data_IF_848860608831
#
_entry.id   IF_848860608831
#
_cell.length_a   1.000
_cell.length_b   1.000
_cell.length_c   1.000
_cell.angle_alpha   90.00
_cell.angle_beta   90.00
_cell.angle_gamma   90.00
#
_symmetry.space_group_name_H-M   'P 1'
#
loop_
_entity.id
_entity.type
_entity.pdbx_description
1 polymer ?
#
# COMPACT_ATOMS: atom_id res chain seq x y z
N UNK A 1 -15.24 -19.89 33.77
CA UNK A 1 -14.40 -20.04 33.30
C UNK A 1 -14.46 -19.97 31.82
N UNK A 2 -12.54 -19.29 31.82
CA UNK A 2 -12.74 -18.12 30.02
C UNK A 2 -12.63 -19.32 29.76
N UNK A 3 -13.14 -19.76 28.36
CA UNK A 3 -13.20 -20.15 27.18
C UNK A 3 -12.04 -20.21 26.17
N UNK A 4 -11.06 -20.97 26.41
CA UNK A 4 -9.57 -20.56 25.39
C UNK A 4 -9.92 -21.14 24.34
N UNK A 5 -9.52 -20.53 23.18
CA UNK A 5 -10.16 -20.32 21.79
C UNK A 5 -9.39 -21.90 21.44
N UNK A 6 -9.84 -22.99 21.02
CA UNK A 6 -9.37 -23.87 20.10
C UNK A 6 -8.39 -23.51 19.24
N UNK A 7 -7.38 -23.35 19.33
CA UNK A 7 -6.34 -23.60 18.19
C UNK A 7 -6.39 -24.94 17.11
N UNK A 8 -7.48 -24.58 16.34
CA UNK A 8 -7.24 -25.29 15.43
C UNK A 8 -6.08 -24.94 14.30
N UNK A 9 -5.32 -26.15 13.86
CA UNK A 9 -3.80 -25.81 13.51
C UNK A 9 -3.93 -25.15 11.85
N UNK A 10 -3.21 -24.76 11.24
CA UNK A 10 -3.07 -24.37 9.86
C UNK A 10 -3.13 -25.78 9.35
N UNK A 11 -4.09 -25.66 8.43
CA UNK A 11 -4.18 -26.72 7.92
C UNK A 11 -3.63 -26.58 6.19
N UNK A 12 -3.17 -27.88 5.54
CA UNK A 12 -2.23 -27.54 4.53
C UNK A 12 -2.56 -26.75 3.10
N UNK A 13 -4.16 -26.82 3.38
CA UNK A 13 -4.68 -26.03 2.41
C UNK A 13 -4.40 -24.09 2.70
N UNK A 14 -4.08 -24.03 3.88
CA UNK A 14 -4.06 -22.86 4.33
C UNK A 14 -2.63 -22.22 3.64
N UNK A 15 -1.69 -23.09 3.78
CA UNK A 15 0.09 -22.98 3.39
C UNK A 15 -0.37 -22.57 1.97
N UNK A 16 -0.71 -23.74 1.12
CA UNK A 16 -0.65 -23.57 -0.18
C UNK A 16 -1.20 -22.43 -1.03
N UNK A 17 -2.34 -22.13 -0.13
CA UNK A 17 -3.07 -20.77 -0.11
C UNK A 17 -2.57 -20.06 -0.23
N UNK A 18 -1.35 -19.26 0.93
CA UNK A 18 -0.72 -18.33 0.82
C UNK A 18 0.65 -18.58 0.29
N UNK A 19 1.30 -19.52 -0.38
CA UNK A 19 2.13 -19.69 -1.38
C UNK A 19 1.40 -19.11 -2.71
N UNK A 20 0.27 -19.55 -2.65
CA UNK A 20 -0.18 -19.79 -4.40
C UNK A 20 -0.89 -18.39 -4.39
N UNK A 21 -1.05 -17.05 -3.32
CA UNK A 21 -1.11 -16.07 -3.02
C UNK A 21 0.20 -15.32 -3.97
N UNK A 22 1.14 -15.54 -3.30
CA UNK A 22 2.82 -14.99 -3.47
C UNK A 22 3.39 -15.37 -4.84
N UNK A 23 2.88 -17.13 -5.24
CA UNK A 23 3.08 -16.83 -6.50
C UNK A 23 2.31 -16.54 -7.79
N UNK A 24 0.93 -16.17 -7.34
CA UNK A 24 -0.20 -15.81 -8.22
C UNK A 24 0.17 -14.38 -8.45
N UNK A 25 0.66 -13.67 -7.72
CA UNK A 25 1.26 -12.61 -7.72
C UNK A 25 2.59 -12.38 -8.35
N UNK A 26 3.08 -13.46 -8.93
CA UNK A 26 4.60 -13.52 -9.47
C UNK A 26 5.93 -13.10 -8.84
N UNK A 27 6.61 -13.80 -9.22
CA UNK A 27 7.97 -13.64 -8.31
C UNK A 27 8.94 -12.86 -9.18
N UNK A 28 8.71 -11.30 -9.45
CA UNK A 28 9.93 -10.90 -10.75
C UNK A 28 11.22 -10.44 -9.55
N UNK A 29 12.32 -10.92 -9.80
CA UNK A 29 13.16 -10.79 -8.84
C UNK A 29 14.17 -9.86 -9.64
N UNK A 30 13.83 -9.49 -10.49
CA UNK A 30 14.83 -7.96 -11.24
C UNK A 30 13.89 -6.73 -11.40
N UNK A 31 14.51 -5.84 -10.27
CA UNK A 31 14.35 -4.38 -10.20
C UNK A 31 15.07 -3.95 -11.19
N UNK A 32 13.90 -3.25 -12.29
CA UNK A 32 15.15 -2.20 -13.61
C UNK A 32 16.02 -1.79 -12.71
N UNK A 33 17.24 -1.57 -13.99
CA UNK A 33 18.00 -0.98 -13.32
C UNK A 33 17.77 1.04 -13.39
N UNK A 34 17.14 1.73 -14.26
CA UNK A 34 16.54 2.67 -14.13
C UNK A 34 16.06 2.99 -12.26
N UNK A 35 15.11 2.18 -11.73
CA UNK A 35 14.90 1.94 -10.45
C UNK A 35 15.42 2.47 -9.06
N UNK A 36 17.24 2.10 -9.68
CA UNK A 36 18.39 1.81 -8.98
C UNK A 36 18.45 3.35 -8.03
N UNK A 37 18.07 4.41 -8.52
CA UNK A 37 18.11 6.10 -8.39
C UNK A 37 17.24 6.23 -6.62
N UNK A 38 17.66 7.12 -6.08
CA UNK A 38 17.26 7.26 -5.16
C UNK A 38 15.86 8.36 -5.40
N UNK A 39 14.68 8.17 -4.90
CA UNK A 39 13.15 8.97 -4.96
C UNK A 39 12.78 8.32 -6.01
N UNK A 40 12.53 7.25 -6.54
CA UNK A 40 12.14 6.62 -7.57
C UNK A 40 10.89 6.29 -7.28
N UNK A 41 10.51 5.94 -5.90
CA UNK A 41 8.71 5.66 -5.91
C UNK A 41 7.99 6.72 -5.71
N UNK A 42 8.75 8.15 -5.30
CA UNK A 42 8.09 9.20 -4.94
C UNK A 42 7.79 9.47 -6.05
N UNK A 43 8.78 9.62 -7.06
CA UNK A 43 8.61 9.76 -8.51
C UNK A 43 7.23 8.99 -9.56
N UNK A 44 7.19 7.61 -8.86
CA UNK A 44 6.34 7.50 -9.66
C UNK A 44 4.72 7.79 -8.88
N UNK A 45 4.53 7.61 -7.85
CA UNK A 45 3.37 8.54 -7.27
C UNK A 45 2.69 9.96 -8.03
N UNK A 46 4.11 10.35 -7.79
CA UNK A 46 3.89 12.04 -8.03
C UNK A 46 2.96 11.39 -9.99
N UNK A 47 3.83 11.59 -10.24
CA UNK A 47 3.56 11.11 -11.76
C UNK A 47 2.08 10.77 -12.04
N UNK A 48 1.25 9.90 -11.11
CA UNK A 48 -0.18 9.20 -11.48
C UNK A 48 -1.31 10.30 -10.92
N UNK A 49 -0.76 11.74 -10.29
CA UNK A 49 -1.27 12.83 -9.60
C UNK A 49 -1.82 13.57 -10.91
N UNK A 50 -3.01 13.50 -11.22
CA UNK A 50 -3.74 14.58 -12.58
C UNK A 50 -5.10 15.18 -11.55
N UNK A 51 -4.91 16.52 -11.30
CA UNK A 51 -5.69 17.97 -10.82
C UNK A 51 -6.46 18.19 -12.81
N UNK A 52 -7.90 17.77 -12.01
CA UNK A 52 -8.87 17.74 -13.04
C UNK A 52 -9.17 19.12 -12.74
N UNK A 53 -9.07 20.44 -11.83
CA UNK A 53 -9.38 21.32 -11.16
C UNK A 53 -8.74 22.59 -11.27
N UNK A 54 -7.49 22.61 -11.33
CA UNK A 54 -6.59 23.35 -11.15
C UNK A 54 -6.34 24.31 -12.95
N UNK A 55 -7.32 24.90 -13.13
CA UNK A 55 -7.40 25.65 -14.08
C UNK A 55 -6.33 27.34 -13.70
N UNK A 56 -5.52 26.89 -14.50
CA UNK A 56 -4.64 28.69 -14.91
C UNK A 56 -5.92 29.39 -15.46
N UNK A 57 -6.45 30.46 -14.72
CA UNK A 57 -7.27 31.05 -15.12
C UNK A 57 -7.17 32.09 -16.12
N UNK A 58 -7.24 31.89 -16.98
CA UNK A 58 -7.64 32.90 -18.22
C UNK A 58 -9.24 33.51 -18.15
N UNK A 59 -9.32 34.73 -17.18
CA UNK A 59 -10.54 35.22 -16.87
C UNK A 59 -11.53 35.83 -18.38
N UNK A 60 -12.81 34.58 -18.22
CA UNK A 60 -13.80 35.33 -19.54
C UNK A 60 -14.59 36.13 -18.36
N UNK A 61 -14.93 37.33 -18.26
CA UNK A 61 -15.91 38.25 -17.63
C UNK A 61 -17.48 37.22 -18.05
N UNK A 62 -18.27 36.64 -17.30
CA UNK A 62 -19.45 36.78 -17.58
C UNK A 62 -20.22 37.06 -16.21
N UNK A 63 -20.68 37.89 -15.82
CA UNK A 63 -21.74 38.64 -14.81
C UNK A 63 -22.91 37.57 -14.82
N UNK A 64 -23.26 37.04 -13.56
CA UNK A 64 -23.96 36.52 -12.85
C UNK A 64 -23.98 37.04 -11.36
N UNK A 65 -25.33 37.54 -11.22
CA UNK A 65 -25.74 37.83 -9.71
C UNK A 65 -26.37 36.61 -9.08
N UNK A 66 -25.69 36.25 -8.05
CA UNK A 66 -26.51 35.39 -7.18
C UNK A 66 -25.65 35.15 -5.89
N UNK A 67 -26.43 35.46 -4.61
CA UNK A 67 -26.08 35.25 -3.50
C UNK A 67 -25.49 33.58 -3.22
N UNK A 68 -24.43 33.42 -3.03
CA UNK A 68 -23.80 32.17 -2.59
C UNK A 68 -22.04 32.47 -2.37
N UNK A 69 -21.65 33.14 -1.00
CA UNK A 69 -20.34 33.49 -0.87
C UNK A 69 -19.36 32.35 -0.47
N UNK A 70 -18.85 31.38 -1.59
CA UNK A 70 -17.99 30.80 -2.00
C UNK A 70 -16.48 31.34 -1.45
N UNK A 71 -16.07 31.25 -0.23
CA UNK A 71 -14.68 31.72 0.14
C UNK A 71 -14.11 31.87 -1.25
N UNK A 72 -13.95 33.08 -2.23
CA UNK A 72 -12.55 32.67 -3.17
C UNK A 72 -11.17 32.89 -2.77
N UNK A 73 -11.27 31.27 -2.73
CA UNK A 73 -9.46 31.47 -2.69
C UNK A 73 -8.49 32.24 -3.22
N UNK A 74 -7.60 33.47 -2.25
CA UNK A 74 -6.70 33.91 -2.85
C UNK A 74 -6.10 33.70 -3.78
N UNK A 75 -5.65 34.43 -5.25
CA UNK A 75 -4.77 33.84 -6.03
C UNK A 75 -3.43 32.91 -5.05
N UNK A 76 -2.98 34.03 -4.28
CA UNK A 76 -1.67 33.58 -3.83
C UNK A 76 -1.66 31.85 -3.05
N UNK A 77 -3.15 31.82 -2.36
CA UNK A 77 -3.16 30.37 -2.14
C UNK A 77 -3.34 29.55 -3.25
N UNK A 78 -3.84 29.96 -4.27
CA UNK A 78 -3.67 29.10 -5.44
C UNK A 78 -2.60 28.73 -6.20
N UNK A 79 -1.79 29.90 -5.95
CA UNK A 79 -0.13 29.91 -6.92
C UNK A 79 0.62 28.88 -5.62
N UNK A 80 0.49 29.11 -4.53
CA UNK A 80 1.33 28.06 -3.40
C UNK A 80 0.81 26.68 -3.24
N UNK A 81 -0.38 26.21 -3.43
CA UNK A 81 -0.75 24.89 -4.10
C UNK A 81 -0.64 24.38 -5.43
N UNK A 82 -0.45 25.16 -6.17
CA UNK A 82 0.10 24.74 -7.63
C UNK A 82 1.91 24.47 -7.60
N UNK A 83 2.11 25.56 -6.82
CA UNK A 83 3.61 25.18 -6.87
C UNK A 83 3.86 23.80 -6.52
N UNK A 84 2.78 23.86 -5.17
CA UNK A 84 3.09 22.36 -4.30
C UNK A 84 3.34 21.05 -5.11
N UNK A 85 2.19 21.58 -5.88
CA UNK A 85 1.82 20.11 -6.92
C UNK A 85 3.09 19.92 -7.89
N UNK A 86 3.86 20.78 -8.72
CA UNK A 86 4.66 20.73 -9.25
C UNK A 86 6.00 20.76 -8.61
N UNK A 87 5.94 20.84 -7.34
CA UNK A 87 7.23 20.38 -6.68
C UNK A 87 7.08 19.03 -6.30
N UNK A 88 5.74 18.31 -6.07
CA UNK A 88 5.56 17.21 -5.63
C UNK A 88 4.90 16.99 -7.22
N UNK A 89 6.09 17.01 -8.39
CA UNK A 89 5.78 16.11 -9.69
C UNK A 89 4.61 15.90 -10.65
N UNK A 90 3.89 16.49 -10.22
CA UNK A 90 2.83 17.62 -11.13
C UNK A 90 3.67 17.33 -12.24
N UNK A 91 2.90 16.67 -13.81
CA UNK A 91 3.48 16.57 -14.94
C UNK A 91 4.94 15.66 -14.97
N UNK A 92 5.50 15.03 -14.14
CA UNK A 92 6.50 14.12 -13.89
C UNK A 92 6.51 13.16 -15.20
N UNK A 93 6.83 12.50 -15.86
CA UNK A 93 6.71 11.51 -17.12
C UNK A 93 6.93 9.96 -15.76
N UNK A 94 5.95 8.81 -16.40
CA UNK A 94 6.54 7.77 -15.73
C UNK A 94 7.47 7.29 -16.51
N UNK A 95 8.63 7.02 -16.19
CA UNK A 95 9.78 6.28 -17.04
C UNK A 95 8.79 5.02 -17.49
N UNK A 96 8.84 4.74 -19.14
CA UNK A 96 8.14 3.54 -19.80
C UNK A 96 8.64 2.11 -19.14
N UNK A 97 10.25 1.84 -18.37
CA UNK A 97 10.40 0.38 -17.69
C UNK A 97 9.06 0.40 -16.27
N UNK A 98 8.33 1.57 -16.25
CA UNK A 98 7.59 1.80 -15.11
C UNK A 98 6.11 1.59 -15.14
N UNK A 99 6.03 1.59 -16.63
CA UNK A 99 4.71 1.74 -17.06
C UNK A 99 4.12 -0.23 -17.75
N UNK A 100 4.42 -0.76 -16.73
CA UNK A 100 4.18 -2.29 -17.07
C UNK A 100 2.98 -2.65 -15.87
N UNK A 101 1.92 -3.38 -16.21
CA UNK A 101 1.06 -3.59 -15.82
C UNK A 101 1.67 -4.54 -14.34
N UNK A 102 1.04 -4.37 -13.12
CA UNK A 102 1.46 -4.71 -11.78
C UNK A 102 2.75 -4.64 -11.34
N UNK A 103 3.90 -3.07 -12.44
CA UNK A 103 5.14 -2.96 -12.06
C UNK A 103 5.29 -2.44 -10.64
N UNK A 104 3.44 -1.76 -9.94
CA UNK A 104 3.76 -0.94 -8.23
C UNK A 104 4.22 -2.58 -7.38
N UNK A 105 3.41 -3.84 -7.82
CA UNK A 105 3.41 -4.95 -6.80
C UNK A 105 4.06 -5.69 -6.93
N UNK A 106 5.04 -5.42 -8.18
CA UNK A 106 6.82 -6.40 -8.37
C UNK A 106 7.82 -5.33 -8.08
N UNK A 107 7.34 -4.53 -7.24
CA UNK A 107 8.24 -3.29 -6.70
C UNK A 107 8.20 -3.86 -5.42
N UNK A 108 7.29 -3.75 -5.00
CA UNK A 108 7.22 -3.88 -3.04
C UNK A 108 7.77 -5.37 -2.92
N UNK A 109 7.16 -6.81 -4.06
CA UNK A 109 7.63 -7.94 -3.86
C UNK A 109 9.40 -7.89 -4.03
N UNK A 110 9.85 -7.05 -5.00
CA UNK A 110 11.37 -7.23 -4.91
C UNK A 110 12.17 -6.65 -4.12
N UNK A 111 11.63 -6.13 -2.93
CA UNK A 111 11.82 -5.72 -1.59
C UNK A 111 11.53 -6.50 -0.36
N UNK A 112 10.50 -7.13 -0.66
CA UNK A 112 9.58 -8.27 0.43
C UNK A 112 10.24 -9.71 0.55
N UNK A 113 10.79 -10.43 1.35
CA UNK A 113 11.13 -11.59 1.21
C UNK A 113 9.97 -12.03 2.77
N UNK A 114 9.63 -13.34 2.42
CA UNK A 114 8.39 -14.44 3.16
C UNK A 114 9.16 -14.88 4.44
N UNK A 115 9.34 -14.76 5.51
CA UNK A 115 9.80 -15.62 6.46
C UNK A 115 8.79 -16.75 7.34
N UNK A 116 7.42 -16.42 7.45
CA UNK A 116 7.12 -17.41 8.27
C UNK A 116 5.75 -16.94 7.89
N UNK A 117 4.47 -18.25 7.78
CA UNK A 117 3.55 -18.30 7.37
C UNK A 117 2.85 -18.98 8.77
N UNK A 118 1.97 -18.44 9.43
CA UNK A 118 1.05 -19.21 10.38
C UNK A 118 -0.56 -18.58 10.05
N UNK A 119 -1.28 -19.45 11.38
CA UNK A 119 -2.59 -19.53 11.26
C UNK A 119 -3.31 -17.83 12.29
N UNK A 120 -3.66 -17.19 10.74
CA UNK A 120 -3.85 -15.16 11.62
C UNK A 120 -2.30 -15.00 12.08
N UNK A 121 -0.77 -15.48 11.50
CA UNK A 121 -0.04 -14.50 11.79
C UNK A 121 0.77 -14.99 10.13
N UNK A 122 1.52 -13.60 9.81
CA UNK A 122 2.61 -13.47 8.83
C UNK A 122 3.81 -12.85 9.17
N UNK A 123 5.09 -13.05 8.91
CA UNK A 123 6.00 -12.47 9.05
C UNK A 123 6.67 -12.35 7.95
N UNK A 124 7.65 -11.24 7.56
CA UNK A 124 8.42 -10.78 6.33
C UNK A 124 9.57 -10.05 7.00
N UNK A 125 10.20 -9.69 6.02
CA UNK A 125 11.47 -9.11 5.76
C UNK A 125 11.44 -8.06 4.83
N UNK A 126 11.60 -6.70 4.89
CA UNK A 126 12.04 -5.56 3.95
C UNK A 126 13.32 -5.18 3.86
N UNK A 127 14.15 -5.40 2.73
CA UNK A 127 15.22 -4.39 2.18
C UNK A 127 15.00 -3.46 1.90
N UNK A 128 15.34 -2.50 2.57
CA UNK A 128 15.27 -0.84 2.42
C UNK A 128 16.04 -0.63 0.85
N UNK A 129 16.02 -0.77 -0.40
CA UNK A 129 15.98 -0.48 -1.79
C UNK A 129 16.22 1.23 -1.99
N UNK A 130 17.05 1.65 -2.38
CA UNK A 130 17.09 3.31 -3.13
C UNK A 130 15.46 3.42 -3.48
N UNK A 131 15.10 2.46 -4.37
CA UNK A 131 13.63 2.51 -5.39
C UNK A 131 12.43 3.08 -4.02
N UNK A 132 12.46 2.45 -3.26
CA UNK A 132 11.58 2.79 -2.23
C UNK A 132 12.06 3.35 -0.93
N UNK A 133 13.13 4.49 -1.31
CA UNK A 133 13.66 5.60 0.03
C UNK A 133 12.75 6.97 -0.04
N UNK A 134 12.83 7.38 0.65
CA UNK A 134 11.99 9.15 0.57
C UNK A 134 13.29 9.78 0.48
N UNK A 135 13.02 11.19 0.22
CA UNK A 135 14.41 12.40 -0.16
C UNK A 135 15.14 12.05 1.35
N UNK A 136 14.58 11.64 2.62
CA UNK A 136 15.35 11.75 3.71
C UNK A 136 15.83 10.14 3.79
N UNK A 137 16.30 9.86 2.96
CA UNK A 137 16.77 8.30 3.27
C UNK A 137 16.32 7.58 3.81
N UNK A 138 15.06 7.44 4.46
CA UNK A 138 14.45 6.28 5.36
C UNK A 138 13.41 5.82 3.89
N UNK A 139 12.57 4.66 4.59
CA UNK A 139 11.97 3.55 3.72
C UNK A 139 10.56 4.72 3.63
N UNK A 140 10.26 4.73 2.34
CA UNK A 140 9.07 5.74 1.94
C UNK A 140 7.75 5.73 2.53
N UNK A 141 6.86 6.43 3.15
CA UNK A 141 5.58 6.20 3.59
C UNK A 141 4.84 5.57 2.88
N UNK A 142 4.46 6.17 1.75
CA UNK A 142 3.86 5.24 0.95
C UNK A 142 4.31 3.52 0.72
N UNK A 143 5.78 3.03 0.76
CA UNK A 143 6.08 1.91 0.44
C UNK A 143 5.86 0.55 2.01
N UNK A 144 5.88 1.56 3.11
CA UNK A 144 5.46 0.85 4.21
C UNK A 144 3.86 0.84 4.25
N UNK A 145 2.87 1.54 3.74
CA UNK A 145 1.61 1.58 2.95
C UNK A 145 1.82 0.33 2.41
N UNK A 146 2.17 0.16 1.05
CA UNK A 146 2.03 -0.52 0.29
C UNK A 146 2.60 -2.45 0.55
N UNK A 147 3.48 -2.51 1.55
CA UNK A 147 3.84 -3.34 2.36
C UNK A 147 3.11 -4.38 3.52
N UNK A 148 2.93 -2.89 4.14
CA UNK A 148 1.04 -3.11 4.73
C UNK A 148 0.11 -4.05 4.31
N UNK A 149 -0.21 -3.41 3.02
CA UNK A 149 -1.93 -3.93 2.48
C UNK A 149 -1.64 -5.69 1.59
N UNK A 150 -0.03 -5.88 1.30
CA UNK A 150 0.34 -7.09 0.83
C UNK A 150 0.49 -7.98 2.07
N UNK A 151 1.37 -7.66 3.06
CA UNK A 151 1.18 -8.51 4.21
C UNK A 151 -0.13 -8.63 4.68
N UNK A 152 -0.80 -7.91 4.85
CA UNK A 152 -2.37 -7.48 5.81
C UNK A 152 -2.96 -8.52 4.77
N UNK A 153 -3.37 -8.72 3.61
CA UNK A 153 -4.21 -9.42 2.70
C UNK A 153 -3.49 -11.02 2.84
N UNK A 154 -2.52 -11.38 2.84
CA UNK A 154 -1.61 -12.57 3.13
C UNK A 154 -2.08 -13.28 4.77
N UNK A 155 -2.07 -12.01 5.52
CA UNK A 155 -2.12 -12.70 6.87
C UNK A 155 -3.68 -13.17 7.14
N UNK A 156 -4.79 -12.11 6.13
CA UNK A 156 -6.11 -12.31 6.34
C UNK A 156 -6.66 -13.85 5.39
N UNK A 157 -6.05 -13.69 4.75
CA UNK A 157 -5.89 -15.20 3.89
C UNK A 157 -5.91 -16.52 4.52
N UNK A 158 -4.96 -16.17 5.65
CA UNK A 158 -4.50 -17.65 6.42
C UNK A 158 -5.92 -17.69 7.43
N UNK A 159 -7.10 -16.89 7.58
CA UNK A 159 -8.41 -17.00 8.34
C UNK A 159 -9.35 -17.06 7.55
N UNK A 160 -9.64 -16.57 6.46
CA UNK A 160 -10.53 -15.86 5.26
C UNK A 160 -10.11 -16.95 4.14
N UNK A 161 -11.57 -17.85 4.02
CA UNK A 161 -11.81 -18.89 2.83
C UNK A 161 -11.22 -18.23 1.40
N UNK A 162 -11.25 -18.86 0.43
CA UNK A 162 -11.52 -18.44 -1.33
C UNK A 162 -11.97 -18.06 -1.87
N UNK A 163 -13.19 -18.32 -1.14
CA UNK A 163 -14.71 -17.81 -1.15
C UNK A 163 -14.82 -16.54 -1.09
N UNK A 164 -14.21 -16.05 -0.61
CA UNK A 164 -14.79 -14.37 -0.52
C UNK A 164 -13.64 -13.43 -1.04
N UNK A 165 -13.52 -12.32 -1.43
CA UNK A 165 -13.34 -11.43 -2.36
C UNK A 165 -12.57 -10.55 -1.06
N UNK A 166 -10.99 -10.23 -0.57
CA UNK A 166 -10.70 -8.68 0.78
C UNK A 166 -10.72 -7.82 -0.36
N UNK A 167 -11.53 -6.78 0.34
CA UNK A 167 -11.62 -5.55 0.41
C UNK A 167 -11.10 -4.69 0.92
N UNK A 168 -9.89 -3.72 1.05
CA UNK A 168 -9.31 -3.41 1.75
C UNK A 168 -10.19 -1.65 2.51
N UNK A 169 -10.75 -1.89 3.31
CA UNK A 169 -12.05 -0.87 3.96
C UNK A 169 -11.43 0.75 4.41
N UNK A 170 -10.35 0.12 5.18
CA UNK A 170 -9.36 1.30 5.97
C UNK A 170 -8.28 0.77 6.18
N UNK A 171 -7.43 1.87 6.27
CA UNK A 171 -5.84 1.35 7.09
C UNK A 171 -4.95 2.54 7.53
N UNK A 172 -4.89 2.29 8.52
CA UNK A 172 -4.13 3.49 9.84
C UNK A 172 -2.44 3.38 9.68
N UNK A 173 -1.87 3.96 10.12
CA UNK A 173 -0.23 4.32 10.01
C UNK A 173 0.58 4.90 11.31
N UNK A 174 0.94 4.48 11.81
CA UNK A 174 2.14 5.59 12.42
C UNK A 174 3.10 4.93 12.76
N UNK A 175 4.32 6.52 12.28
CA UNK A 175 5.65 6.79 11.86
C UNK A 175 6.70 6.81 13.22
N UNK A 176 7.19 6.05 13.63
CA UNK A 176 7.83 5.94 15.08
C UNK A 176 8.99 6.34 14.82
N UNK A 177 9.85 5.32 13.75
CA UNK A 177 11.10 5.83 13.95
C UNK A 177 11.66 5.58 12.40
N UNK A 178 12.77 6.29 11.52
CA UNK A 178 12.69 5.87 10.07
C UNK A 178 13.61 4.13 9.71
N UNK A 179 13.53 3.93 9.17
CA UNK A 179 14.14 2.48 8.45
C UNK A 179 15.20 3.09 7.13
N UNK A 180 16.32 3.34 7.49
CA UNK A 180 17.33 4.55 6.67
C UNK A 180 17.58 2.88 5.54
N UNK A 181 17.98 3.57 4.61
CA UNK A 181 18.80 2.94 3.29
C UNK A 181 19.46 1.89 3.62
N UNK A 182 19.75 0.63 3.05
CA UNK A 182 20.09 -0.66 3.31
C UNK A 182 20.07 -1.49 4.41
N UNK A 183 19.02 -0.44 5.36
CA UNK A 183 18.23 -1.74 6.68
C UNK A 183 17.32 -3.00 6.23
N UNK A 184 17.41 -4.03 7.59
CA UNK A 184 16.78 -4.84 6.70
C UNK A 184 15.56 -4.64 8.34
N UNK A 185 13.97 -4.73 7.99
CA UNK A 185 13.33 -4.25 8.64
C UNK A 185 11.88 -5.70 8.95
N UNK A 186 12.02 -6.23 10.28
CA UNK A 186 11.03 -6.92 10.15
C UNK A 186 9.64 -6.49 10.24
N UNK A 187 8.78 -7.71 9.47
CA UNK A 187 7.52 -6.90 9.63
C UNK A 187 6.47 -8.35 9.73
N UNK A 188 5.45 -7.68 10.72
CA UNK A 188 4.74 -8.85 11.51
C UNK A 188 3.61 -8.39 11.51
N UNK A 189 2.63 -8.80 10.89
CA UNK A 189 1.22 -9.04 11.00
C UNK A 189 0.87 -10.47 11.42
N UNK A 190 -0.52 -9.86 12.40
CA UNK A 190 -1.47 -10.61 13.06
C UNK A 190 -3.18 -10.42 12.96
N UNK A 191 -3.74 -10.97 13.02
CA UNK A 191 -5.03 -11.14 13.14
C UNK A 191 -5.81 -10.48 14.39
N UNK A 192 -6.12 -9.87 14.26
CA UNK A 192 -6.83 -8.85 15.74
C UNK A 192 -8.28 -9.54 15.95
N UNK A 193 -9.03 -9.44 14.83
CA UNK A 193 -10.40 -9.96 14.79
C UNK A 193 -10.48 -10.29 13.49
N UNK A 194 -11.56 -11.67 13.21
CA UNK A 194 -11.41 -11.81 12.18
C UNK A 194 -13.63 -12.89 11.91
N UNK A 195 -14.24 -12.22 11.43
CA UNK A 195 -15.66 -13.01 11.22
C UNK A 195 -16.09 -12.64 9.94
N UNK A 196 -17.88 -13.03 10.07
CA UNK A 196 -18.29 -13.28 8.77
C UNK A 196 -17.93 -12.15 7.55
N UNK A 197 -17.75 -10.82 7.64
CA UNK A 197 -17.74 -9.69 6.92
C UNK A 197 -16.72 -8.98 6.80
N UNK A 198 -16.00 -9.30 7.95
CA UNK A 198 -14.87 -8.17 8.09
C UNK A 198 -13.54 -9.02 8.87
N UNK A 199 -12.22 -8.64 8.77
CA UNK A 199 -11.19 -8.58 9.04
C UNK A 199 -10.40 -7.87 9.50
N UNK A 200 -9.73 -8.13 10.43
CA UNK A 200 -8.68 -6.40 11.08
C UNK A 200 -7.68 -7.75 11.52
N UNK A 201 -6.47 -6.45 10.89
CA UNK A 201 -5.17 -7.18 11.01
C UNK A 201 -3.91 -5.90 11.49
N UNK A 202 -2.87 -6.28 12.58
CA UNK A 202 -2.31 -5.16 13.10
C UNK A 202 -1.21 -5.64 11.91
N UNK A 203 0.04 -4.62 12.22
CA UNK A 203 0.50 -5.01 11.73
C UNK A 203 1.70 -4.02 12.43
N UNK A 204 3.35 -4.86 12.46
CA UNK A 204 4.55 -3.52 13.45
C UNK A 204 5.71 -4.07 12.43
N UNK A 205 6.76 -3.09 12.35
CA UNK A 205 7.72 -3.11 11.49
C UNK A 205 9.14 -2.64 12.79
N UNK A 206 9.73 -3.74 12.74
CA UNK A 206 10.83 -3.50 13.60
C UNK A 206 12.49 -3.43 12.53
N UNK A 207 13.59 -2.45 13.03
CA UNK A 207 14.36 -2.84 12.46
C UNK A 207 15.26 -3.98 12.79
N UNK A 208 15.74 -5.05 12.54
CA UNK A 208 16.02 -6.02 12.38
C UNK A 208 17.47 -5.77 13.61
N UNK A 209 18.20 -5.43 13.35
CA UNK A 209 19.33 -5.12 13.53
C UNK A 209 19.13 -4.51 15.15
N UNK A 210 18.38 -3.56 15.83
CA UNK A 210 18.17 -3.12 16.71
C UNK A 210 17.19 -3.70 18.09
N UNK A 211 16.21 -3.96 16.85
CA UNK A 211 14.71 -4.34 17.91
C UNK A 211 13.74 -3.44 18.12
N UNK A 212 14.27 -1.97 17.09
CA UNK A 212 13.36 -0.88 16.93
C UNK A 212 12.36 -0.42 16.58
N UNK A 213 11.32 -0.31 17.14
CA UNK A 213 9.67 -0.20 16.68
C UNK A 213 9.70 0.77 15.70
N UNK A 214 9.58 0.51 14.17
CA UNK A 214 10.17 1.91 13.14
C UNK A 214 8.60 2.06 12.83
N UNK A 215 7.48 1.58 12.55
CA UNK A 215 6.33 1.77 11.87
C UNK A 215 5.23 0.87 12.57
N UNK A 216 4.00 0.93 13.19
CA UNK A 216 2.58 0.39 13.12
C UNK A 216 1.55 0.87 11.86
N UNK A 217 0.54 -0.28 12.08
CA UNK A 217 -0.50 -0.31 11.32
C UNK A 217 -1.37 -1.15 11.31
N UNK A 218 -2.56 -0.43 11.29
CA UNK A 218 -3.75 -1.51 11.22
C UNK A 218 -4.47 -1.56 9.96
N UNK A 219 -4.82 -2.67 9.31
CA UNK A 219 -5.24 -2.72 8.35
C UNK A 219 -6.85 -3.31 8.14
N UNK A 220 -8.20 -2.77 7.70
CA UNK A 220 -9.59 -3.33 7.79
C UNK A 220 -10.00 -4.00 6.39
N UNK A 221 -10.30 -4.90 6.42
CA UNK A 221 -10.48 -6.13 5.22
C UNK A 221 -12.70 -6.08 5.47
N UNK A 222 -13.41 -5.86 4.79
CA UNK A 222 -14.80 -6.32 4.17
C UNK A 222 -14.12 -7.53 3.13
N UNK A 223 -14.86 -8.70 3.57
CA UNK A 223 -14.66 -10.19 3.29
C UNK A 223 -15.89 -10.15 2.42
N UNK A 224 -16.27 -10.12 1.49
CA UNK A 224 -17.39 -10.16 -0.27
C UNK A 224 -17.03 -11.29 -0.21
N UNK A 225 -18.91 -12.21 -0.29
CA UNK A 225 -18.92 -13.63 -0.90
C UNK A 225 -18.62 -12.84 -2.62
N UNK A 226 -17.97 -13.79 -3.58
CA UNK A 226 -17.73 -14.06 -4.23
C UNK A 226 -18.55 -13.77 -5.14
N UNK A 227 -19.41 -12.95 -5.75
CA UNK A 227 -19.92 -12.48 -7.00
C UNK A 227 -20.44 -13.46 -7.82
N UNK A 228 -21.65 -14.33 -8.02
CA UNK A 228 -22.07 -15.73 -9.06
C UNK A 228 -22.78 -14.82 -10.39
N UNK A 229 -21.42 -14.15 -11.26
CA UNK A 229 -21.46 -13.74 -12.35
C UNK A 229 -20.36 -12.65 -12.58
N UNK A 230 -19.85 -13.09 -13.40
CA UNK A 230 -18.34 -12.39 -14.09
C UNK A 230 -18.18 -11.01 -13.98
N UNK A 231 -17.83 -10.44 -12.85
CA UNK A 231 -16.69 -9.31 -12.45
C UNK A 231 -16.47 -9.31 -11.26
N UNK A 232 -14.60 -9.78 -11.66
CA UNK A 232 -14.04 -10.36 -10.53
C UNK A 232 -13.62 -8.71 -9.90
N UNK A 233 -13.89 -8.31 -8.74
CA UNK A 233 -13.32 -6.51 -8.44
C UNK A 233 -11.94 -6.63 -8.38
N UNK A 234 -11.01 -7.85 -8.71
CA UNK A 234 -9.81 -7.82 -9.10
C UNK A 234 -9.34 -6.96 -10.48
N UNK A 235 -10.14 -7.74 -11.55
CA UNK A 235 -10.52 -7.20 -13.07
C UNK A 235 -10.77 -5.27 -12.95
N UNK A 236 -11.86 -5.07 -12.42
CA UNK A 236 -11.85 -3.69 -12.41
C UNK A 236 -10.67 -2.64 -11.92
N UNK A 237 -9.41 -3.60 -10.94
CA UNK A 237 -8.39 -2.38 -11.04
C UNK A 237 -7.70 -2.82 -12.05
N UNK A 238 -7.16 -3.99 -12.87
CA UNK A 238 -6.39 -4.20 -13.54
C UNK A 238 -6.80 -3.73 -15.61
N UNK A 239 -7.61 -2.94 -15.39
CA UNK A 239 -8.53 -2.49 -16.81
C UNK A 239 -7.92 -0.76 -16.80
#
# INVERSE_FOLDING_TARGET
GALVPKSTGLTTKNLHQVAEFFDGIGTSQTIPPTLNTKDSYSHFIRTLLKPDHIKRGLMERRSISSNNAEKIVSKEVRELVADFFERVGLHAIIPTSCDGRGFYVDLVRGVLKVDRVERGKVSCIVSVKPVVTNTYGGLHGGAVAAVTELVSIACARTVVGKDKELFLGEMSMSYLSAAPRNAQVMVDASVVRSGRNLTVIAVEFRLKESGQLAYTSRATFYNLPLASSTVKLFDIIHH
#
